data_IF_247613250404
#
_entry.id   IF_247613250404
#
_cell.length_a   1.000
_cell.length_b   1.000
_cell.length_c   1.000
_cell.angle_alpha   90.00
_cell.angle_beta   90.00
_cell.angle_gamma   90.00
#
_symmetry.space_group_name_H-M   'P 1'
#
loop_
_entity.id
_entity.type
_entity.pdbx_description
1 polymer ?
#
# COMPACT_ATOMS: atom_id res chain seq x y z
N UNK A 1 -6.22 -27.71 20.36
CA UNK A 1 -5.52 -27.49 18.67
C UNK A 1 -6.85 -28.02 17.96
N UNK A 2 -7.50 -27.10 16.73
CA UNK A 2 -8.88 -27.44 16.13
C UNK A 2 -8.32 -27.21 14.48
N UNK A 3 -9.13 -28.21 14.23
CA UNK A 3 -9.16 -28.28 12.39
C UNK A 3 -9.12 -26.59 11.75
N UNK A 4 -9.49 -26.02 12.25
CA UNK A 4 -9.85 -24.14 12.21
C UNK A 4 -8.57 -23.69 12.05
N UNK A 5 -7.67 -23.83 12.92
CA UNK A 5 -6.27 -23.42 13.40
C UNK A 5 -5.89 -23.74 12.16
N UNK A 6 -5.91 -25.30 11.77
CA UNK A 6 -4.67 -25.02 10.01
C UNK A 6 -5.32 -25.20 9.24
N UNK A 7 -6.58 -24.46 8.78
CA UNK A 7 -6.92 -23.84 8.02
C UNK A 7 -6.55 -22.51 7.60
N UNK A 8 -6.57 -21.58 8.64
CA UNK A 8 -6.10 -20.52 8.94
C UNK A 8 -4.88 -20.10 8.59
N UNK A 9 -3.73 -21.09 9.30
CA UNK A 9 -2.45 -20.81 9.44
C UNK A 9 -1.94 -21.45 7.95
N UNK A 10 -2.49 -22.61 6.85
CA UNK A 10 -2.53 -22.49 5.79
C UNK A 10 -2.85 -21.67 4.74
N UNK A 11 -4.36 -20.97 5.04
CA UNK A 11 -4.32 -20.04 4.09
C UNK A 11 -3.95 -18.63 4.13
N UNK A 12 -3.45 -18.40 5.78
CA UNK A 12 -2.26 -16.88 5.85
C UNK A 12 -0.88 -17.77 5.33
N UNK A 13 -0.29 -18.29 5.15
CA UNK A 13 1.23 -18.40 4.30
C UNK A 13 0.91 -19.14 2.69
N UNK A 14 -0.19 -19.37 2.51
CA UNK A 14 -0.41 -19.46 1.02
C UNK A 14 -0.88 -17.47 0.77
N UNK A 15 -1.31 -16.72 1.82
CA UNK A 15 -1.66 -15.37 0.79
C UNK A 15 -0.36 -14.77 1.06
N UNK A 16 0.50 -15.14 1.89
CA UNK A 16 1.89 -14.50 2.20
C UNK A 16 2.64 -14.72 1.10
N UNK A 17 3.05 -15.35 1.01
CA UNK A 17 4.19 -15.75 0.10
C UNK A 17 4.23 -15.30 -1.58
N UNK A 18 2.62 -14.96 -2.15
CA UNK A 18 2.79 -14.51 -3.62
C UNK A 18 2.78 -13.37 -3.16
N UNK A 19 1.80 -12.74 -2.15
CA UNK A 19 2.41 -10.95 -1.54
C UNK A 19 3.60 -10.55 -1.26
N UNK A 20 4.45 -11.40 -0.76
CA UNK A 20 5.60 -10.84 -0.48
C UNK A 20 6.44 -10.84 -1.82
N UNK A 21 6.34 -12.11 -2.53
CA UNK A 21 6.66 -12.30 -3.66
C UNK A 21 6.58 -10.80 -4.62
N UNK A 22 5.97 -10.33 -5.19
CA UNK A 22 4.85 -9.39 -5.57
C UNK A 22 5.69 -7.98 -5.31
N UNK A 23 5.45 -7.89 -3.62
CA UNK A 23 6.12 -6.58 -3.42
C UNK A 23 7.89 -6.62 -3.67
N UNK A 24 8.26 -7.70 -3.32
CA UNK A 24 10.00 -7.49 -3.71
C UNK A 24 10.12 -7.81 -5.12
N UNK A 25 9.42 -8.72 -5.94
CA UNK A 25 9.62 -8.15 -7.09
C UNK A 25 9.73 -6.71 -7.82
N UNK A 26 7.99 -5.98 -6.96
CA UNK A 26 7.91 -4.51 -7.75
C UNK A 26 8.84 -3.39 -6.56
N UNK A 27 9.39 -3.81 -5.62
CA UNK A 27 10.14 -3.10 -5.16
C UNK A 27 11.81 -3.34 -5.93
N UNK A 28 11.83 -4.45 -6.26
CA UNK A 28 13.48 -4.32 -6.88
C UNK A 28 13.01 -4.18 -8.64
N UNK A 29 12.04 -4.19 -8.93
CA UNK A 29 11.92 -3.90 -10.98
C UNK A 29 11.41 -3.09 -11.11
N UNK A 30 10.58 -2.30 -10.67
CA UNK A 30 10.17 -0.90 -10.58
C UNK A 30 10.93 0.24 -10.28
N UNK A 31 11.03 1.12 -11.02
CA UNK A 31 11.93 2.61 -10.22
C UNK A 31 10.11 3.13 -9.34
N UNK A 32 9.83 2.51 -8.45
CA UNK A 32 8.68 2.87 -7.55
C UNK A 32 8.94 4.14 -6.73
N UNK A 33 10.16 4.55 -6.23
CA UNK A 33 10.68 5.58 -5.75
C UNK A 33 11.07 7.10 -6.56
N UNK A 34 10.40 6.64 -7.59
CA UNK A 34 10.37 7.69 -8.66
C UNK A 34 9.21 8.17 -9.08
N UNK A 35 8.04 7.42 -8.78
CA UNK A 35 7.22 7.91 -9.40
C UNK A 35 5.73 7.94 -8.09
N UNK A 36 5.29 8.81 -7.90
CA UNK A 36 4.29 9.46 -7.13
C UNK A 36 2.77 7.77 -6.82
N UNK A 37 2.72 7.07 -7.86
CA UNK A 37 1.99 6.33 -7.91
C UNK A 37 2.44 5.08 -7.32
N UNK A 38 4.11 4.70 -7.66
CA UNK A 38 4.43 4.00 -7.25
C UNK A 38 4.89 4.16 -5.80
N UNK A 39 5.18 5.53 -5.17
CA UNK A 39 5.36 5.79 -3.89
C UNK A 39 4.35 4.95 -2.86
N UNK A 40 2.87 5.68 -4.02
CA UNK A 40 1.89 5.39 -2.58
C UNK A 40 1.79 3.60 -2.79
N UNK A 41 1.37 3.10 -3.84
CA UNK A 41 1.65 1.56 -3.90
C UNK A 41 2.48 0.77 -2.91
N UNK A 42 3.65 1.21 -3.26
CA UNK A 42 4.80 0.61 -2.04
C UNK A 42 4.36 1.00 -0.95
N UNK A 43 4.07 2.03 0.24
CA UNK A 43 3.65 2.67 0.82
C UNK A 43 2.47 1.84 2.07
N UNK A 44 1.34 1.59 1.11
CA UNK A 44 0.30 0.71 1.46
C UNK A 44 0.73 -0.79 1.59
N UNK A 45 1.45 -1.47 0.24
CA UNK A 45 2.03 -2.81 0.51
C UNK A 45 3.12 -3.03 1.72
N UNK A 46 4.00 -1.42 2.37
CA UNK A 46 4.57 -1.68 3.29
C UNK A 46 3.93 -1.72 4.73
N UNK A 47 2.82 -0.80 4.60
CA UNK A 47 1.62 -0.76 5.66
C UNK A 47 1.17 -2.17 6.15
N UNK A 48 0.56 -2.70 5.01
CA UNK A 48 0.36 -4.15 5.77
C UNK A 48 1.07 -5.25 5.61
N UNK A 49 2.39 -5.66 5.13
CA UNK A 49 3.45 -6.14 5.88
C UNK A 49 3.20 -5.89 6.88
N UNK A 50 3.52 -4.87 7.45
CA UNK A 50 3.85 -4.67 8.90
C UNK A 50 2.72 -4.70 9.79
N UNK A 51 1.40 -4.56 9.61
CA UNK A 51 0.24 -5.31 10.40
C UNK A 51 0.45 -7.02 10.13
N UNK A 52 0.59 -7.17 9.54
CA UNK A 52 0.93 -8.57 8.61
C UNK A 52 2.31 -9.36 9.69
N UNK A 53 3.12 -8.68 9.60
CA UNK A 53 4.00 -9.12 10.37
C UNK A 53 4.09 -8.97 11.79
N UNK A 54 3.35 -8.19 12.44
CA UNK A 54 3.34 -7.71 13.57
C UNK A 54 2.30 -8.81 14.42
N UNK A 55 1.00 -9.22 13.77
CA UNK A 55 0.12 -10.05 13.91
C UNK A 55 0.86 -11.46 13.95
N UNK A 56 1.56 -11.68 13.33
CA UNK A 56 2.25 -12.83 12.87
C UNK A 56 3.90 -13.19 13.99
N UNK A 57 3.98 -12.32 14.44
CA UNK A 57 4.96 -11.88 15.64
C UNK A 57 4.34 -12.46 17.08
N UNK A 58 3.02 -12.01 17.19
CA UNK A 58 2.43 -12.41 18.23
C UNK A 58 1.90 -13.86 18.28
N UNK A 59 1.80 -14.37 16.94
CA UNK A 59 1.50 -15.89 16.74
C UNK A 59 2.80 -16.11 17.20
N UNK A 60 4.25 -16.28 16.83
CA UNK A 60 4.72 -17.10 16.86
C UNK A 60 5.05 -16.61 18.07
N UNK A 61 5.90 -15.68 18.61
CA UNK A 61 6.66 -15.46 19.99
C UNK A 61 5.89 -15.30 21.40
N UNK A 62 4.13 -15.36 21.32
CA UNK A 62 3.30 -15.01 22.49
C UNK A 62 3.37 -13.40 22.62
N UNK A 63 2.74 -12.90 23.17
CA UNK A 63 2.46 -11.16 23.89
C UNK A 63 4.37 -11.52 24.25
N UNK A 64 5.13 -10.67 23.52
CA UNK A 64 6.11 -9.64 23.58
C UNK A 64 5.90 -8.20 24.32
N UNK A 65 7.34 -8.30 25.45
CA UNK A 65 6.79 -7.33 26.09
C UNK A 65 7.09 -5.87 25.22
N UNK A 66 6.15 -4.73 25.11
CA UNK A 66 5.73 -3.31 24.69
C UNK A 66 5.60 -3.52 22.95
N UNK A 67 4.73 -5.13 22.79
CA UNK A 67 3.90 -5.21 21.64
C UNK A 67 2.88 -3.59 21.55
N UNK A 68 2.23 -3.42 22.49
CA UNK A 68 1.37 -2.38 22.59
C UNK A 68 2.33 -0.84 21.94
N UNK A 69 3.16 -0.52 22.30
CA UNK A 69 4.38 0.37 21.79
C UNK A 69 4.36 0.13 20.49
N UNK A 70 4.57 -0.54 20.09
CA UNK A 70 5.04 -1.30 18.60
C UNK A 70 3.94 -1.10 17.78
N UNK A 71 3.11 -1.12 18.04
CA UNK A 71 1.56 -1.37 17.42
C UNK A 71 0.90 -0.17 17.52
N UNK A 72 0.98 0.87 18.69
CA UNK A 72 0.70 2.08 18.40
C UNK A 72 1.48 2.92 17.76
N UNK A 73 2.55 2.52 17.49
CA UNK A 73 3.59 3.67 17.08
C UNK A 73 3.97 2.97 15.41
N UNK A 74 3.58 1.96 15.51
CA UNK A 74 2.80 1.95 13.93
C UNK A 74 1.86 1.69 13.04
N UNK A 75 0.36 1.77 13.98
CA UNK A 75 -0.39 2.89 13.53
C UNK A 75 -0.27 4.05 13.28
N UNK A 76 0.34 5.16 14.39
CA UNK A 76 0.92 6.37 13.68
C UNK A 76 1.55 6.26 12.34
N UNK A 77 2.24 5.72 12.59
CA UNK A 77 3.50 5.68 11.25
C UNK A 77 2.49 5.53 9.76
N UNK A 78 1.45 4.34 10.28
CA UNK A 78 0.89 4.14 8.77
C UNK A 78 -0.37 5.42 8.40
N UNK A 79 -0.60 5.95 9.95
CA UNK A 79 -1.83 6.83 9.45
C UNK A 79 -0.90 8.03 8.89
N UNK A 80 0.17 8.94 9.21
CA UNK A 80 1.05 10.01 8.74
C UNK A 80 1.31 9.43 7.32
N UNK A 81 1.36 8.01 6.49
CA UNK A 81 1.58 7.68 5.22
C UNK A 81 0.39 7.62 4.66
N UNK A 82 -0.71 7.20 5.19
CA UNK A 82 -2.49 7.35 4.41
C UNK A 82 -2.44 8.96 4.20
N UNK A 83 -2.40 9.69 5.03
CA UNK A 83 -2.25 11.18 5.05
C UNK A 83 -1.36 11.82 4.42
N UNK A 84 -0.29 11.48 3.91
CA UNK A 84 0.29 11.75 2.57
C UNK A 84 -0.07 11.11 1.20
N UNK A 85 -0.85 9.91 1.07
CA UNK A 85 -1.11 9.58 0.20
C UNK A 85 -2.48 10.36 -0.30
N UNK A 86 -3.39 10.76 0.20
CA UNK A 86 -4.69 11.38 0.38
C UNK A 86 -4.23 12.67 0.37
N UNK A 87 -2.82 13.24 0.46
CA UNK A 87 -2.73 14.63 0.20
C UNK A 87 -1.89 14.78 -1.14
N UNK A 88 -1.56 13.82 -1.45
CA UNK A 88 -0.92 13.91 -2.72
C UNK A 88 -1.87 13.52 -3.79
N UNK A 89 -3.31 12.41 -3.54
CA UNK A 89 -4.19 11.82 -4.31
C UNK A 89 -4.94 13.88 -4.74
N UNK A 90 -5.25 14.38 -3.71
CA UNK A 90 -6.00 15.75 -3.91
C UNK A 90 -4.96 16.48 -4.76
N UNK A 91 -3.72 16.85 -4.39
CA UNK A 91 -3.00 17.10 -5.57
C UNK A 91 -3.07 16.88 -6.75
N UNK A 92 -3.11 15.69 -6.83
CA UNK A 92 -2.92 15.51 -8.24
C UNK A 92 -4.58 15.58 -9.01
N UNK A 93 -5.07 15.31 -8.09
CA UNK A 93 -6.70 15.92 -8.63
C UNK A 93 -6.62 17.23 -8.50
N UNK A 94 -6.40 18.03 -8.33
CA UNK A 94 -6.33 19.16 -8.41
C UNK A 94 -5.57 19.65 -9.82
N UNK A 95 -4.39 19.25 -9.97
CA UNK A 95 -3.83 19.25 -10.89
C UNK A 95 -4.51 19.41 -12.47
N UNK A 96 -5.24 17.83 -12.16
CA UNK A 96 -5.96 17.62 -13.72
C UNK A 96 -6.62 18.48 -13.69
N UNK A 97 -7.92 18.69 -12.26
CA UNK A 97 -9.14 19.86 -12.55
C UNK A 97 -8.20 21.13 -13.36
N UNK A 98 -7.57 21.54 -12.65
CA UNK A 98 -7.08 22.98 -13.38
C UNK A 98 -5.99 23.05 -14.40
N UNK A 99 -5.87 21.82 -15.40
CA UNK A 99 -5.11 21.87 -16.39
C UNK A 99 -6.23 22.56 -17.35
N UNK A 100 -5.66 23.63 -18.08
CA UNK A 100 -5.80 24.46 -19.13
C UNK A 100 -5.88 23.44 -20.36
N UNK A 101 -6.73 22.85 -21.01
CA UNK A 101 -6.73 22.52 -22.22
C UNK A 101 -7.77 21.76 -22.61
N UNK A 102 -9.06 21.01 -21.71
CA UNK A 102 -9.91 19.58 -22.13
C UNK A 102 -10.86 20.88 -22.72
N UNK A 103 -10.83 22.36 -23.00
CA UNK A 103 -11.95 22.66 -23.67
C UNK A 103 -12.15 23.17 -24.82
N UNK A 104 -11.43 22.75 -25.73
CA UNK A 104 -11.03 23.05 -27.22
C UNK A 104 -10.58 21.98 -28.04
N UNK A 105 -11.02 20.83 -28.63
CA UNK A 105 -10.92 20.37 -29.30
C UNK A 105 -11.88 20.87 -30.05
N UNK A 106 -10.96 21.89 -31.21
CA UNK A 106 -12.10 22.74 -32.14
C UNK A 106 -11.98 21.57 -33.15
N UNK A 107 -13.47 21.11 -33.40
CA UNK A 107 -13.41 20.58 -35.25
C UNK A 107 -13.11 21.60 -36.01
N UNK A 108 -11.66 21.29 -36.62
CA UNK A 108 -11.16 21.61 -37.95
C UNK A 108 -10.68 20.42 -38.19
N UNK A 109 -11.34 19.50 -38.88
CA UNK A 109 -10.97 18.56 -40.51
C UNK A 109 -12.47 18.75 -41.12
N UNK A 110 -13.25 19.61 -41.14
CA UNK A 110 -13.96 19.93 -42.18
C UNK A 110 -13.34 20.44 -43.18
N UNK A 111 -13.51 19.86 -45.18
CA UNK A 111 -12.62 20.44 -45.99
C UNK A 111 -10.96 20.73 -46.19
N UNK A 112 -10.70 19.41 -46.66
CA UNK A 112 -10.27 19.35 -48.22
C UNK A 112 -10.02 18.08 -49.00
#
# INVERSE_FOLDING_TARGET
MTLTDWIAKGLFWACMFPAAAFVSLYALRSRWWATDIGRIIMGLCLSVAYMTGLSLARFVLDDFPGEDVFRIAGYLAINIGLWHMVATLLRIQNATRNAPGSGHVKHEEEKV
#
